data_IF_109111151116
#
_entry.id   IF_109111151116
#
_cell.length_a   1.000
_cell.length_b   1.000
_cell.length_c   1.000
_cell.angle_alpha   90.00
_cell.angle_beta   90.00
_cell.angle_gamma   90.00
#
_symmetry.space_group_name_H-M   'P 1'
#
loop_
_entity.id
_entity.type
_entity.pdbx_description
1 polymer ?
#
# COMPACT_ATOMS: atom_id res chain seq x y z
N UNK A 1 -2.55 12.46 11.99
CA UNK A 1 -3.03 11.70 10.86
C UNK A 1 -1.73 10.73 10.60
N UNK A 2 -1.57 9.52 10.81
CA UNK A 2 -0.34 8.67 10.50
C UNK A 2 -0.47 8.44 8.65
N UNK A 3 0.89 8.43 8.79
CA UNK A 3 1.05 7.94 7.01
C UNK A 3 2.42 7.69 7.21
N UNK A 4 2.17 6.25 6.32
CA UNK A 4 3.50 5.41 6.12
C UNK A 4 4.35 5.34 4.33
N UNK A 5 5.05 5.39 4.39
CA UNK A 5 5.67 5.53 3.44
C UNK A 5 6.83 4.28 3.20
N UNK A 6 6.42 3.56 1.53
CA UNK A 6 6.88 2.33 1.58
C UNK A 6 7.14 2.12 0.02
N UNK A 7 8.20 1.15 -0.26
CA UNK A 7 8.61 1.17 -1.38
C UNK A 7 7.62 -0.55 -2.12
N UNK A 8 7.12 -0.14 -2.88
CA UNK A 8 6.30 -1.26 -3.13
C UNK A 8 6.90 -2.05 -3.42
N UNK A 9 6.42 -3.59 -3.08
CA UNK A 9 6.65 -5.12 -3.02
C UNK A 9 5.59 -5.96 -2.23
N UNK A 10 5.28 -6.83 -3.28
CA UNK A 10 3.93 -7.69 -2.52
C UNK A 10 4.56 -8.39 -1.58
N UNK A 11 5.71 -8.70 -1.52
CA UNK A 11 6.08 -9.54 0.08
C UNK A 11 6.29 -8.66 0.87
N UNK A 12 6.72 -7.30 0.84
CA UNK A 12 6.62 -6.73 2.01
C UNK A 12 5.05 -6.24 2.50
N UNK A 13 4.45 -6.22 1.95
CA UNK A 13 2.98 -5.95 2.47
C UNK A 13 2.80 -6.55 3.36
N UNK A 14 2.82 -7.91 3.07
CA UNK A 14 2.56 -8.99 4.11
C UNK A 14 3.42 -8.79 5.31
N UNK A 15 4.52 -9.18 5.29
CA UNK A 15 5.42 -8.52 6.34
C UNK A 15 5.64 -7.29 7.20
N UNK A 16 5.43 -6.07 6.84
CA UNK A 16 4.81 -5.29 7.61
C UNK A 16 3.63 -5.08 7.98
N UNK A 17 2.44 -5.22 7.35
CA UNK A 17 1.16 -4.74 7.88
C UNK A 17 0.97 -6.59 8.15
N UNK A 18 1.15 -7.61 8.91
CA UNK A 18 1.56 -8.70 10.06
C UNK A 18 0.40 -8.65 11.31
N UNK A 19 1.61 -7.41 12.06
CA UNK A 19 1.37 -6.72 13.56
C UNK A 19 0.21 -5.99 13.32
N UNK A 20 -1.16 -6.06 13.56
CA UNK A 20 -2.00 -5.47 13.86
C UNK A 20 -1.86 -4.54 14.49
N UNK A 21 -0.81 -4.51 15.25
CA UNK A 21 -1.00 -2.87 16.05
C UNK A 21 -0.69 -1.58 15.31
N UNK A 22 0.21 -1.59 13.47
CA UNK A 22 -0.29 -0.41 13.79
C UNK A 22 -0.79 -0.09 12.28
N UNK A 23 -1.65 0.87 12.26
CA UNK A 23 -2.68 0.51 11.18
C UNK A 23 -2.61 2.14 10.73
N UNK A 24 -1.90 3.17 9.84
CA UNK A 24 -1.77 4.18 9.04
C UNK A 24 -3.09 4.92 8.43
N UNK A 25 -3.39 5.52 8.54
CA UNK A 25 -4.36 6.24 7.88
C UNK A 25 -4.44 6.37 6.58
N UNK A 26 -2.93 6.53 6.12
CA UNK A 26 -2.46 6.78 4.70
C UNK A 26 -1.33 6.06 4.17
N UNK A 27 -0.97 5.46 3.74
CA UNK A 27 -0.04 4.58 3.04
C UNK A 27 0.05 5.34 1.60
N UNK A 28 1.60 5.37 1.42
CA UNK A 28 2.32 6.04 0.34
C UNK A 28 3.21 5.11 -0.41
N UNK A 29 3.02 4.44 -1.29
CA UNK A 29 3.97 3.74 -1.88
C UNK A 29 4.59 4.41 -3.39
N UNK A 30 5.88 4.07 -2.93
CA UNK A 30 7.10 4.58 -4.20
C UNK A 30 7.48 3.09 -5.07
N UNK A 31 6.76 3.20 -6.17
CA UNK A 31 6.93 2.38 -6.70
C UNK A 31 6.99 2.24 -8.59
N UNK A 32 7.52 1.65 -9.53
CA UNK A 32 7.55 1.54 -10.72
C UNK A 32 6.19 2.22 -11.32
N UNK A 33 6.34 3.13 -12.58
CA UNK A 33 5.36 3.54 -13.34
C UNK A 33 4.32 2.85 -13.61
N UNK A 34 4.72 1.64 -14.12
CA UNK A 34 3.84 0.54 -14.77
C UNK A 34 2.78 -0.39 -13.70
N UNK A 35 3.27 0.14 -12.29
CA UNK A 35 2.42 -0.34 -11.12
C UNK A 35 1.21 1.02 -10.74
N UNK A 36 2.25 2.23 -10.72
CA UNK A 36 1.45 3.23 -10.46
C UNK A 36 0.11 3.73 -11.03
N UNK A 37 0.26 2.87 -12.64
CA UNK A 37 -0.95 3.02 -13.52
C UNK A 37 -1.92 1.80 -13.33
N UNK A 38 -1.43 0.88 -12.83
CA UNK A 38 -2.08 -0.54 -12.88
C UNK A 38 -3.03 -0.55 -11.69
N UNK A 39 -4.93 0.04 -11.80
CA UNK A 39 -5.68 -0.10 -11.14
C UNK A 39 -5.77 -1.72 -10.59
N UNK A 40 -5.41 -2.72 -11.49
CA UNK A 40 -6.10 -3.45 -10.93
C UNK A 40 -5.37 -4.14 -9.65
N UNK A 41 -4.37 -3.61 -9.52
CA UNK A 41 -2.88 -4.09 -8.52
C UNK A 41 -3.19 -2.85 -7.19
N UNK A 42 -3.98 -2.03 -7.96
CA UNK A 42 -4.30 -1.15 -6.70
C UNK A 42 -5.70 -1.56 -5.83
N UNK A 43 -6.47 -1.74 -6.27
CA UNK A 43 -7.47 -2.93 -5.92
C UNK A 43 -7.34 -3.68 -5.21
N UNK A 44 -6.76 -4.49 -5.99
CA UNK A 44 -6.65 -6.12 -4.82
C UNK A 44 -5.86 -5.18 -4.08
N UNK A 45 -4.65 -4.72 -4.06
CA UNK A 45 -4.03 -4.34 -2.39
C UNK A 45 -5.07 -3.91 -1.90
N UNK A 46 -6.28 -2.88 -2.04
CA UNK A 46 -6.95 -2.51 -1.32
C UNK A 46 -8.23 -3.49 -0.67
N UNK A 47 -8.38 -4.22 -1.60
CA UNK A 47 -8.84 -5.40 -0.88
C UNK A 47 -8.47 -5.82 0.05
N UNK A 48 -7.25 -6.33 0.13
CA UNK A 48 -6.47 -7.08 0.87
C UNK A 48 -6.56 -6.39 2.39
N UNK A 49 -6.59 -5.01 2.38
CA UNK A 49 -6.48 -4.22 3.90
C UNK A 49 -8.45 -4.04 4.05
N UNK A 50 -8.72 -4.19 3.58
CA UNK A 50 -10.25 -4.44 3.74
C UNK A 50 -10.65 -5.46 4.23
N UNK A 51 -10.18 -6.64 3.65
CA UNK A 51 -10.56 -8.17 4.13
C UNK A 51 -9.94 -8.06 5.55
N UNK A 52 -9.16 -7.23 6.21
CA UNK A 52 -8.53 -6.81 7.62
C UNK A 52 -9.39 -5.70 8.18
N UNK A 53 -10.74 -5.26 7.77
CA UNK A 53 -11.46 -4.38 8.59
C UNK A 53 -10.50 -3.11 8.55
N UNK A 54 -9.77 -2.99 7.88
CA UNK A 54 -9.13 -1.42 7.98
C UNK A 54 -8.68 -0.60 5.86
N UNK A 55 -9.30 0.28 5.75
CA UNK A 55 -9.45 0.74 4.57
C UNK A 55 -8.27 2.29 4.75
N UNK A 56 -6.99 2.03 4.66
CA UNK A 56 -6.27 3.09 4.64
C UNK A 56 -6.49 4.33 3.36
N UNK A 57 -6.33 5.23 3.34
CA UNK A 57 -5.97 5.96 1.88
C UNK A 57 -4.66 5.63 0.86
N UNK A 58 -4.62 5.11 0.18
CA UNK A 58 -3.64 4.43 -0.66
C UNK A 58 -3.39 5.71 -1.89
N UNK A 59 -1.83 6.13 -2.17
CA UNK A 59 -1.59 7.08 -3.15
C UNK A 59 -0.45 5.92 -3.35
N UNK A 60 0.07 6.31 -4.81
CA UNK A 60 0.86 6.03 -5.64
C UNK A 60 1.67 6.36 -6.45
N UNK A 61 2.80 6.61 -6.04
CA UNK A 61 3.88 7.62 -6.75
C UNK A 61 4.88 6.92 -7.21
N UNK A 62 5.22 7.24 -8.50
CA UNK A 62 6.11 6.64 -9.34
C UNK A 62 7.41 7.39 -9.19
N UNK A 63 8.19 6.14 -9.21
CA UNK A 63 9.77 6.51 -8.98
C UNK A 63 10.63 6.22 -10.38
N UNK A 64 11.93 7.18 -10.40
CA UNK A 64 12.19 6.94 -11.79
C UNK A 64 13.82 6.15 -11.43
N UNK A 65 13.58 4.64 -10.26
CA UNK A 65 14.70 3.69 -10.00
C UNK A 65 15.21 3.24 -11.05
#
# INVERSE_FOLDING_TARGET
MNTLIELYDERAIENILAPDMFRPQRIVYLCPGEISQDRTRQETLAAFFRRRGWEPELIFVETSL
#
